data_IF_122027369036
#
_entry.id   IF_122027369036
#
_cell.length_a   1.000
_cell.length_b   1.000
_cell.length_c   1.000
_cell.angle_alpha   90.00
_cell.angle_beta   90.00
_cell.angle_gamma   90.00
#
_symmetry.space_group_name_H-M   'P 1'
#
loop_
_entity.id
_entity.type
_entity.pdbx_description
1 polymer ?
#
# COMPACT_ATOMS: atom_id res chain seq x y z
N UNK A 1 -40.24 20.16 11.89
CA UNK A 1 -38.95 19.37 11.34
C UNK A 1 -38.01 20.60 10.41
N UNK A 2 -37.19 20.70 11.25
CA UNK A 2 -36.05 22.27 10.31
C UNK A 2 -35.71 21.48 9.73
N UNK A 3 -35.59 22.16 8.25
CA UNK A 3 -35.22 22.13 6.88
C UNK A 3 -34.00 22.55 7.39
N UNK A 4 -32.44 22.13 7.16
CA UNK A 4 -31.53 22.05 7.22
C UNK A 4 -31.11 23.22 6.05
N UNK A 5 -30.42 24.22 5.86
CA UNK A 5 -30.34 24.80 5.15
C UNK A 5 -29.21 24.06 3.65
N UNK A 6 -28.67 24.32 3.02
CA UNK A 6 -27.55 24.42 1.82
C UNK A 6 -26.52 24.67 2.49
N UNK A 7 -26.23 25.99 3.59
CA UNK A 7 -25.24 26.12 3.68
C UNK A 7 -25.16 25.50 5.32
N UNK A 8 -26.07 25.14 5.83
CA UNK A 8 -26.40 24.92 7.35
C UNK A 8 -25.43 23.46 6.79
N UNK A 9 -25.97 22.81 5.55
CA UNK A 9 -25.21 21.18 5.39
C UNK A 9 -24.09 20.80 5.13
N UNK A 10 -23.78 22.28 4.36
CA UNK A 10 -22.27 22.37 3.86
C UNK A 10 -21.18 22.55 4.68
N UNK A 11 -21.65 23.20 6.09
CA UNK A 11 -20.83 23.46 6.74
C UNK A 11 -20.78 21.88 7.61
N UNK A 12 -21.86 21.63 8.17
CA UNK A 12 -22.02 20.45 8.98
C UNK A 12 -21.10 19.25 8.43
N UNK A 13 -21.36 19.10 6.99
CA UNK A 13 -20.03 18.41 6.08
C UNK A 13 -18.88 18.42 6.33
N UNK A 14 -18.47 19.52 5.86
CA UNK A 14 -17.01 20.26 6.11
C UNK A 14 -16.40 20.43 7.56
N UNK A 15 -17.19 19.94 8.30
CA UNK A 15 -16.43 19.85 9.90
C UNK A 15 -16.96 18.82 10.31
N UNK A 16 -17.68 18.82 11.43
CA UNK A 16 -18.12 17.94 11.96
C UNK A 16 -18.32 16.39 11.35
N UNK A 17 -18.49 16.36 9.87
CA UNK A 17 -18.89 14.85 9.52
C UNK A 17 -17.34 14.52 9.37
N UNK A 18 -16.56 15.49 8.07
CA UNK A 18 -15.07 15.36 7.96
C UNK A 18 -14.41 14.87 9.46
N UNK A 19 -14.46 15.28 10.21
CA UNK A 19 -13.75 15.25 11.74
C UNK A 19 -13.91 13.72 11.77
N UNK A 20 -15.12 12.98 11.38
CA UNK A 20 -15.13 11.21 11.95
C UNK A 20 -14.36 10.56 10.80
N UNK A 21 -13.77 11.27 9.83
CA UNK A 21 -13.45 10.42 9.09
C UNK A 21 -11.39 10.75 9.26
N UNK A 22 -10.89 11.91 10.15
CA UNK A 22 -9.75 12.56 9.84
C UNK A 22 -9.26 11.15 11.51
N UNK A 23 -7.92 11.56 11.67
CA UNK A 23 -7.50 11.23 12.76
C UNK A 23 -7.85 12.16 13.66
N UNK A 24 -7.80 12.03 14.96
CA UNK A 24 -7.76 10.70 16.00
C UNK A 24 -8.95 9.98 15.31
N UNK A 25 -10.25 10.61 14.96
CA UNK A 25 -11.26 9.95 14.94
C UNK A 25 -11.17 8.38 13.99
N UNK A 26 -11.26 8.35 13.35
CA UNK A 26 -10.34 7.13 12.27
C UNK A 26 -9.48 5.91 12.98
N UNK A 27 -8.77 6.26 13.44
CA UNK A 27 -8.11 5.79 14.56
C UNK A 27 -8.84 4.53 15.73
N UNK A 28 -9.69 5.76 16.07
CA UNK A 28 -10.56 5.26 16.93
C UNK A 28 -11.61 4.62 16.27
N UNK A 29 -12.54 4.92 15.92
CA UNK A 29 -14.05 4.41 15.16
C UNK A 29 -14.00 3.67 14.31
N UNK A 30 -13.03 3.57 13.30
CA UNK A 30 -13.28 2.94 12.39
C UNK A 30 -12.38 1.52 11.82
N UNK A 31 -10.99 1.94 11.81
CA UNK A 31 -9.64 1.55 11.73
C UNK A 31 -8.70 0.79 12.91
N UNK A 32 -8.32 -0.02 13.21
CA UNK A 32 -7.41 -0.72 13.92
C UNK A 32 -6.35 -0.90 13.08
N UNK A 33 -6.05 -1.04 11.82
CA UNK A 33 -4.52 -0.54 11.11
C UNK A 33 -4.02 -0.13 11.48
N UNK A 34 -2.54 -0.74 11.23
CA UNK A 34 -1.28 0.16 12.02
C UNK A 34 -0.74 0.85 10.63
N UNK A 35 -0.09 2.04 11.57
CA UNK A 35 0.07 2.97 9.89
C UNK A 35 1.79 2.84 9.49
N UNK A 36 2.25 1.62 10.22
CA UNK A 36 3.62 1.21 9.45
C UNK A 36 3.34 0.50 8.79
N UNK A 37 3.93 0.71 7.03
CA UNK A 37 4.04 -0.13 6.59
C UNK A 37 5.11 -1.35 6.69
N UNK A 38 4.79 -2.65 6.69
CA UNK A 38 5.96 -3.29 6.13
C UNK A 38 7.34 -2.85 5.48
N UNK A 39 8.53 -2.70 6.00
CA UNK A 39 9.54 -2.80 5.66
C UNK A 39 10.32 -3.78 4.99
N UNK A 40 10.83 -3.96 3.37
CA UNK A 40 11.63 -5.28 3.34
C UNK A 40 12.91 -4.64 2.77
N UNK A 41 13.84 -5.31 3.17
CA UNK A 41 15.34 -5.18 2.68
C UNK A 41 15.19 -5.72 1.34
N UNK A 42 14.89 -4.96 0.17
CA UNK A 42 15.36 -5.21 -0.91
C UNK A 42 16.75 -5.46 -1.63
N UNK A 43 18.05 -4.98 -1.24
CA UNK A 43 19.19 -4.74 -0.99
C UNK A 43 20.54 -4.59 0.07
N UNK A 44 21.26 -4.90 -0.18
CA UNK A 44 22.19 -4.80 0.56
C UNK A 44 22.08 -3.04 0.89
N UNK A 45 21.52 -2.37 0.40
CA UNK A 45 21.45 -0.63 0.90
C UNK A 45 20.29 -0.40 0.83
N UNK A 46 19.65 -0.88 0.68
CA UNK A 46 18.32 -0.74 0.21
C UNK A 46 16.33 -1.26 0.72
N UNK A 47 16.11 -0.53 1.79
CA UNK A 47 15.17 -0.95 2.11
C UNK A 47 13.75 0.24 1.69
N UNK A 48 12.67 -0.76 1.26
CA UNK A 48 11.29 -0.46 0.64
C UNK A 48 9.97 -0.54 1.49
N UNK A 49 8.96 0.49 1.70
CA UNK A 49 7.96 -0.12 2.17
C UNK A 49 6.98 -0.64 0.98
N UNK A 50 6.57 -1.99 1.53
CA UNK A 50 6.17 -3.31 0.63
C UNK A 50 4.52 -3.46 0.86
N UNK A 51 3.77 -2.71 1.78
CA UNK A 51 3.20 -2.54 2.02
C UNK A 51 1.96 -1.24 2.13
N UNK A 52 0.81 -1.36 2.21
CA UNK A 52 0.07 -0.10 2.28
C UNK A 52 -1.02 -0.46 3.42
N UNK A 53 -1.52 0.47 4.60
CA UNK A 53 -2.35 0.54 5.27
C UNK A 53 -3.59 1.33 4.76
N UNK A 54 -5.04 0.51 5.52
CA UNK A 54 -6.14 0.76 5.34
C UNK A 54 -6.08 2.72 5.98
N UNK A 55 -5.25 3.27 6.33
CA UNK A 55 -5.26 4.50 6.98
C UNK A 55 -5.06 5.62 6.27
N UNK A 56 -4.72 4.78 4.82
CA UNK A 56 -4.10 5.86 3.89
C UNK A 56 -5.51 6.90 3.74
N UNK A 57 -4.82 8.23 2.93
CA UNK A 57 -6.25 9.26 2.59
C UNK A 57 -7.31 8.58 1.35
N UNK A 58 -6.68 8.07 0.74
CA UNK A 58 -8.17 7.64 -0.40
C UNK A 58 -8.79 6.64 -0.04
N UNK A 59 -8.80 6.01 1.00
CA UNK A 59 -9.50 4.80 1.87
C UNK A 59 -10.72 5.70 2.61
N UNK A 60 -9.91 6.64 3.43
CA UNK A 60 -10.72 7.29 4.57
C UNK A 60 -11.97 8.30 3.79
N UNK A 61 -11.65 8.95 2.54
CA UNK A 61 -12.32 9.57 1.59
C UNK A 61 -13.30 9.22 0.78
N UNK A 62 -13.39 7.37 0.50
CA UNK A 62 -14.53 6.70 0.21
C UNK A 62 -15.47 6.52 0.89
N UNK A 63 -14.56 5.87 2.10
CA UNK A 63 -15.41 5.73 3.64
C UNK A 63 -16.62 6.46 3.54
N UNK A 64 -15.85 8.28 3.86
CA UNK A 64 -16.66 9.25 4.47
C UNK A 64 -18.06 9.37 3.21
N UNK A 65 -17.56 9.13 1.85
CA UNK A 65 -18.32 9.20 0.97
C UNK A 65 -19.74 8.30 0.99
N UNK A 66 -19.35 7.20 1.10
CA UNK A 66 -20.01 6.13 1.38
C UNK A 66 -21.14 6.12 2.30
N UNK A 67 -20.67 6.44 3.80
CA UNK A 67 -21.68 6.31 4.67
C UNK A 67 -22.13 8.01 4.57
N UNK A 68 -21.82 8.77 4.05
CA UNK A 68 -22.93 10.21 3.83
C UNK A 68 -23.47 9.77 3.01
N UNK A 69 -23.90 8.83 1.88
CA UNK A 69 -24.80 8.17 1.12
C UNK A 69 -25.43 7.90 1.69
N UNK A 70 -25.10 6.57 2.44
CA UNK A 70 -25.93 5.98 3.06
C UNK A 70 -26.44 6.31 4.52
N UNK A 71 -26.03 7.27 4.63
CA UNK A 71 -26.80 8.12 6.07
C UNK A 71 -27.97 9.05 5.24
N UNK A 72 -27.23 10.54 4.59
CA UNK A 72 -28.12 11.57 4.12
C UNK A 72 -28.68 10.84 2.94
N UNK A 73 -27.95 10.17 2.20
CA UNK A 73 -29.26 9.81 0.46
C UNK A 73 -30.82 9.46 0.94
N UNK A 74 -30.85 8.85 2.08
CA UNK A 74 -32.37 8.46 2.57
C UNK A 74 -33.25 9.30 3.08
N UNK A 75 -32.40 11.07 3.90
CA UNK A 75 -33.21 11.72 4.70
C UNK A 75 -33.63 12.24 3.46
N UNK A 76 -35.10 13.09 4.45
CA UNK A 76 -35.83 13.63 4.02
C UNK A 76 -35.39 15.33 3.61
N UNK A 77 -34.47 15.72 2.79
CA UNK A 77 -34.01 16.99 2.25
C UNK A 77 -34.34 17.71 1.49
N UNK A 78 -34.46 18.90 1.28
CA UNK A 78 -34.62 19.83 0.02
C UNK A 78 -33.73 19.41 -1.06
N UNK A 79 -34.45 19.36 -2.18
CA UNK A 79 -33.69 19.12 -3.52
C UNK A 79 -32.20 19.98 -3.39
N UNK A 80 -31.67 21.93 -3.48
CA UNK A 80 -30.41 22.35 -3.04
C UNK A 80 -29.65 21.85 -1.68
N UNK A 81 -30.30 21.29 -0.92
CA UNK A 81 -29.40 20.52 0.27
C UNK A 81 -29.09 19.18 -0.06
N UNK A 82 -29.61 18.31 -1.10
CA UNK A 82 -29.36 16.91 -0.93
C UNK A 82 -28.57 17.26 -2.30
N UNK A 83 -28.24 18.32 -3.24
CA UNK A 83 -27.03 18.97 -4.24
C UNK A 83 -25.97 18.45 -3.59
N UNK A 84 -25.97 19.33 -2.27
CA UNK A 84 -24.80 19.79 -1.58
C UNK A 84 -23.86 18.28 -0.65
N UNK A 85 -24.90 17.83 -0.43
CA UNK A 85 -24.85 16.38 -0.51
C UNK A 85 -23.83 15.23 -1.05
N UNK A 86 -24.75 15.53 -2.71
CA UNK A 86 -24.19 14.59 -3.52
C UNK A 86 -22.77 15.66 -4.36
N UNK A 87 -22.78 16.97 -4.27
CA UNK A 87 -21.10 17.05 -4.98
C UNK A 87 -20.25 17.07 -4.08
N UNK A 88 -20.36 16.91 -3.12
CA UNK A 88 -19.68 16.60 -1.73
C UNK A 88 -18.65 15.21 -1.68
N UNK A 89 -20.08 14.32 -1.87
CA UNK A 89 -19.54 13.16 -2.08
C UNK A 89 -18.65 12.62 -3.26
N UNK A 90 -19.30 13.11 -4.71
CA UNK A 90 -18.50 12.82 -5.22
C UNK A 90 -16.98 13.58 -5.74
N UNK A 91 -17.38 14.56 -5.14
CA UNK A 91 -15.57 15.23 -4.74
C UNK A 91 -14.71 14.91 -3.74
N UNK A 92 -15.19 13.58 -2.80
CA UNK A 92 -14.19 12.39 -1.92
C UNK A 92 -14.00 11.72 -2.99
N UNK A 93 -15.01 10.32 -3.88
CA UNK A 93 -14.65 10.24 -4.51
C UNK A 93 -13.42 10.33 -5.75
N UNK A 94 -13.88 10.89 -6.50
CA UNK A 94 -12.91 11.64 -7.16
C UNK A 94 -11.58 11.90 -6.75
N UNK A 95 -11.18 12.22 -5.73
CA UNK A 95 -10.09 12.70 -5.05
C UNK A 95 -9.38 11.53 -4.21
N UNK A 96 -10.51 10.92 -3.83
CA UNK A 96 -9.96 9.70 -3.29
C UNK A 96 -9.37 8.45 -4.65
N UNK A 97 -9.90 8.52 -6.14
CA UNK A 97 -8.90 7.76 -6.98
C UNK A 97 -8.24 8.00 -7.11
N UNK A 98 -7.49 9.21 -6.95
CA UNK A 98 -6.61 10.41 -7.22
C UNK A 98 -5.36 9.46 -6.10
N UNK A 99 -6.21 9.50 -4.77
CA UNK A 99 -5.32 9.28 -4.10
C UNK A 99 -4.43 7.62 -4.40
N UNK A 100 -5.57 6.67 -4.50
CA UNK A 100 -5.46 5.56 -4.26
C UNK A 100 -4.44 4.94 -5.91
N UNK A 101 -5.00 6.04 -7.13
CA UNK A 101 -3.60 5.69 -8.34
C UNK A 101 -2.67 6.53 -7.88
N UNK A 102 -2.05 6.85 -7.12
CA UNK A 102 -0.87 7.45 -6.94
C UNK A 102 -0.51 6.68 -5.51
N UNK A 103 -1.32 6.18 -4.82
CA UNK A 103 -0.33 4.68 -3.67
C UNK A 103 -0.23 3.44 -4.62
N UNK A 104 -1.50 3.46 -5.74
CA UNK A 104 -0.79 2.58 -6.76
C UNK A 104 0.14 2.47 -7.47
N UNK A 105 0.66 3.59 -7.85
CA UNK A 105 2.01 3.94 -8.33
C UNK A 105 3.38 3.64 -7.89
N UNK A 106 2.96 4.41 -6.55
CA UNK A 106 4.02 4.55 -5.78
C UNK A 106 4.42 2.63 -5.46
N UNK A 107 3.21 1.81 -5.56
CA UNK A 107 3.61 0.53 -5.21
C UNK A 107 4.19 -0.34 -6.10
N UNK A 108 3.65 0.22 -7.58
CA UNK A 108 4.41 -0.78 -9.20
C UNK A 108 5.70 0.24 -9.01
N UNK A 109 6.20 1.27 -8.73
CA UNK A 109 7.25 1.70 -8.52
C UNK A 109 8.18 0.52 -7.48
N UNK A 110 7.82 0.36 -6.75
CA UNK A 110 8.46 -0.48 -5.36
C UNK A 110 8.64 -1.91 -5.91
N UNK A 111 7.49 -2.28 -6.72
CA UNK A 111 7.50 -3.65 -7.05
C UNK A 111 8.52 -3.80 -8.34
N UNK A 112 9.02 -3.05 -9.46
CA UNK A 112 9.69 -2.42 -10.22
C UNK A 112 11.54 -2.92 -9.82
N UNK A 113 11.89 -1.89 -8.74
CA UNK A 113 13.21 -1.88 -7.69
C UNK A 113 13.06 -3.44 -7.62
N UNK A 114 11.74 -4.04 -6.73
CA UNK A 114 12.12 -5.53 -6.20
C UNK A 114 12.47 -6.54 -7.43
N UNK A 115 11.77 -6.52 -8.59
CA UNK A 115 12.49 -6.89 -9.73
C UNK A 115 13.93 -6.92 -9.94
N UNK A 116 13.55 -5.61 -10.41
CA UNK A 116 15.08 -5.35 -11.09
C UNK A 116 16.64 -6.02 -9.94
N UNK A 117 16.62 -5.78 -8.40
CA UNK A 117 17.16 -6.38 -7.46
C UNK A 117 17.09 -8.06 -7.38
N UNK A 118 16.13 -8.74 -7.28
CA UNK A 118 15.95 -10.00 -8.23
C UNK A 118 16.53 -10.72 -9.28
N UNK A 119 16.52 -9.96 -10.54
CA UNK A 119 17.46 -10.55 -11.88
C UNK A 119 19.31 -10.19 -11.20
N UNK A 120 19.59 -8.57 -10.62
CA UNK A 120 20.75 -8.60 -10.23
C UNK A 120 21.46 -9.85 -9.74
N UNK A 121 20.73 -10.29 -8.50
CA UNK A 121 21.23 -10.92 -7.51
C UNK A 121 20.89 -12.50 -8.18
N UNK A 122 20.08 -12.77 -9.45
CA UNK A 122 20.16 -14.14 -10.03
C UNK A 122 21.34 -14.02 -10.87
N UNK A 123 21.78 -12.96 -11.28
CA UNK A 123 22.69 -12.57 -12.43
C UNK A 123 24.19 -13.06 -11.40
N UNK A 124 23.94 -12.50 -10.26
CA UNK A 124 25.40 -12.89 -9.74
C UNK A 124 25.49 -14.13 -9.01
N UNK A 125 24.28 -15.19 -8.62
CA UNK A 125 24.08 -16.12 -8.28
C UNK A 125 24.62 -17.46 -9.95
N UNK A 126 24.60 -16.73 -10.71
CA UNK A 126 24.70 -17.28 -12.04
C UNK A 126 26.64 -17.58 -12.44
N UNK A 127 27.01 -16.01 -12.16
CA UNK A 127 28.56 -15.93 -11.97
C UNK A 127 28.93 -16.60 -11.07
N UNK A 128 28.90 -16.61 -9.74
CA UNK A 128 28.95 -17.52 -8.53
C UNK A 128 29.33 -19.09 -9.23
N UNK A 129 28.36 -18.95 -9.50
CA UNK A 129 28.15 -20.86 -9.78
C UNK A 129 29.11 -21.44 -11.27
N UNK A 130 29.44 -20.74 -11.96
CA UNK A 130 30.46 -20.16 -12.92
C UNK A 130 32.03 -20.24 -12.00
N UNK A 131 31.96 -19.51 -11.01
CA UNK A 131 33.08 -19.57 -10.77
C UNK A 131 33.42 -21.03 -9.98
N UNK A 132 32.57 -21.63 -9.40
CA UNK A 132 32.61 -22.72 -8.73
C UNK A 132 33.02 -23.39 -9.66
N UNK A 133 32.57 -23.67 -10.93
CA UNK A 133 32.70 -24.65 -11.90
C UNK A 133 34.26 -24.72 -11.73
N UNK A 134 34.99 -23.57 -12.30
CA UNK A 134 36.13 -23.19 -12.80
C UNK A 134 37.14 -23.51 -11.60
N UNK A 135 37.03 -23.25 -9.79
CA UNK A 135 37.47 -23.38 -8.80
C UNK A 135 37.61 -24.66 -8.57
N UNK A 136 36.74 -25.44 -8.39
CA UNK A 136 36.51 -27.15 -8.39
C UNK A 136 38.09 -27.63 -8.84
N UNK A 137 37.76 -27.21 -10.50
CA UNK A 137 39.07 -27.97 -11.25
C UNK A 137 40.53 -27.39 -10.61
N UNK A 138 40.42 -26.41 -9.53
CA UNK A 138 41.90 -25.75 -8.97
C UNK A 138 42.53 -26.18 -7.45
N UNK A 139 41.06 -25.74 -6.87
CA UNK A 139 41.49 -25.82 -5.02
C UNK A 139 39.51 -26.38 -4.94
N UNK A 140 39.11 -27.82 -4.63
CA UNK A 140 38.05 -27.70 -4.15
C UNK A 140 37.88 -27.32 -2.36
N UNK A 141 38.39 -27.14 -1.18
CA UNK A 141 38.44 -27.36 -0.02
C UNK A 141 37.29 -25.76 0.33
N UNK A 142 38.45 -25.04 -0.05
CA UNK A 142 37.65 -23.91 0.69
C UNK A 142 36.81 -22.71 -0.22
N UNK A 143 37.38 -23.26 -1.65
CA UNK A 143 36.69 -22.40 -2.04
C UNK A 143 35.18 -23.07 -1.99
N UNK A 144 34.33 -23.78 -1.64
CA UNK A 144 33.23 -24.53 -1.49
C UNK A 144 32.51 -24.00 -0.45
N UNK A 145 33.18 -24.08 0.73
CA UNK A 145 32.71 -23.34 2.10
C UNK A 145 32.41 -21.82 1.87
N UNK A 146 33.57 -20.97 1.38
CA UNK A 146 32.74 -19.74 0.91
C UNK A 146 31.86 -19.37 0.12
N UNK A 147 31.63 -20.44 -1.22
CA UNK A 147 30.80 -20.34 -2.51
C UNK A 147 29.27 -20.80 -1.97
N UNK A 148 29.24 -22.15 -0.67
CA UNK A 148 28.03 -22.40 0.09
C UNK A 148 27.49 -21.75 0.80
N UNK A 149 28.16 -20.68 1.99
CA UNK A 149 27.68 -19.55 2.35
C UNK A 149 26.96 -18.57 1.55
N UNK A 150 27.66 -18.09 0.68
CA UNK A 150 26.86 -17.02 -0.14
C UNK A 150 26.04 -17.67 -1.14
N UNK A 151 25.87 -19.06 -1.40
CA UNK A 151 24.61 -19.65 -2.10
C UNK A 151 23.49 -19.69 -0.82
N UNK A 152 23.65 -19.97 0.12
CA UNK A 152 22.90 -20.12 1.21
C UNK A 152 22.06 -18.35 1.41
N UNK A 153 23.14 -17.67 2.14
CA UNK A 153 22.46 -16.14 2.03
C UNK A 153 21.94 -15.38 0.63
N UNK A 154 22.11 -16.31 -0.71
CA UNK A 154 21.55 -15.59 -1.84
C UNK A 154 19.65 -16.59 -1.27
N UNK A 155 19.91 -17.80 -1.44
CA UNK A 155 18.81 -18.54 -1.34
C UNK A 155 17.10 -18.26 0.05
N UNK A 156 18.04 -17.55 1.49
CA UNK A 156 17.77 -16.55 1.93
C UNK A 156 16.99 -15.49 1.54
N UNK A 157 17.61 -14.58 0.55
CA UNK A 157 17.23 -13.43 0.22
C UNK A 157 16.41 -13.66 -0.78
N UNK A 158 16.73 -14.93 -1.59
CA UNK A 158 14.96 -15.17 -2.62
C UNK A 158 13.78 -15.72 -2.24
N UNK A 159 14.00 -16.14 -1.13
CA UNK A 159 12.96 -16.83 -0.17
C UNK A 159 11.82 -16.22 0.11
N UNK A 160 12.89 -14.98 0.84
CA UNK A 160 12.25 -13.49 1.37
C UNK A 160 11.68 -12.68 0.63
N UNK A 161 12.12 -12.82 -0.85
CA UNK A 161 11.97 -11.90 -1.97
C UNK A 161 10.41 -12.84 -2.67
N UNK A 162 10.47 -14.24 -2.76
CA UNK A 162 9.18 -14.85 -3.06
C UNK A 162 8.13 -14.98 -2.10
N UNK A 163 8.31 -14.87 -0.89
CA UNK A 163 6.91 -14.49 -0.08
C UNK A 163 6.36 -13.24 0.30
N UNK A 164 7.47 -12.08 -0.38
CA UNK A 164 6.74 -11.15 -0.67
C UNK A 164 5.88 -10.94 -1.45
N UNK A 165 6.39 -11.45 -3.21
CA UNK A 165 5.51 -11.80 -4.53
C UNK A 165 4.16 -12.50 -4.30
N UNK A 166 4.40 -13.44 -3.01
CA UNK A 166 3.01 -14.08 -2.57
C UNK A 166 1.79 -13.20 -1.89
N UNK A 167 2.49 -12.40 -1.00
CA UNK A 167 1.34 -11.48 -0.26
C UNK A 167 1.13 -10.61 -1.09
N UNK A 168 1.50 -10.04 -2.67
CA UNK A 168 0.99 -9.54 -3.49
C UNK A 168 0.32 -9.76 -4.41
N UNK A 169 0.04 -11.07 -4.86
CA UNK A 169 -1.31 -11.68 -5.51
C UNK A 169 -1.98 -12.81 -4.46
N UNK A 170 -2.53 -12.52 -3.45
CA UNK A 170 -3.27 -13.02 -2.52
C UNK A 170 -4.44 -12.14 -1.83
N UNK A 171 -3.92 -11.00 -1.53
CA UNK A 171 -4.65 -10.02 -1.33
C UNK A 171 -5.72 -9.15 -2.31
N UNK A 172 -5.60 -9.74 -3.42
CA UNK A 172 -6.37 -9.26 -4.50
C UNK A 172 -7.97 -10.39 -4.87
N UNK A 173 -7.99 -11.14 -4.15
CA UNK A 173 -9.28 -11.49 -3.87
C UNK A 173 -9.94 -11.73 -2.86
#
# INVERSE_FOLDING_TARGET
MSTITPAQMQTFLNTTFDAEFASPAWNTNWSTATDQTMQSRISTTEIADTSVSANQIGFRRLAEAYTMMADLGNANLSQDTFQVVVDKAIGLVGNAITDLATLGGGVGTVQQRVTGATEKLKTQQDILNNQIVKMEAVDPTEASVRVNTLQTQIKTALSLTSQLQQISLINYL
#
